data_IF_508315249826
#
_entry.id   IF_508315249826
#
_cell.length_a   1.000
_cell.length_b   1.000
_cell.length_c   1.000
_cell.angle_alpha   90.00
_cell.angle_beta   90.00
_cell.angle_gamma   90.00
#
_symmetry.space_group_name_H-M   'P 1'
#
loop_
_entity.id
_entity.type
_entity.pdbx_description
1 polymer ?
#
# COMPACT_ATOMS: atom_id res chain seq x y z
N UNK A 1 -11.49 96.66 2.27
CA UNK A 1 -11.51 95.42 2.81
C UNK A 1 -12.06 93.74 2.93
N UNK A 2 -11.43 93.88 1.99
CA UNK A 2 -12.29 92.31 1.34
C UNK A 2 -10.88 91.14 1.17
N UNK A 3 -10.01 91.12 0.66
CA UNK A 3 -8.67 90.34 0.62
C UNK A 3 -7.90 89.63 1.63
N UNK A 4 -8.40 90.17 2.88
CA UNK A 4 -7.79 89.35 4.49
C UNK A 4 -8.87 88.53 4.82
N UNK A 5 -9.84 88.29 4.65
CA UNK A 5 -10.97 87.72 4.75
C UNK A 5 -11.09 86.54 3.82
N UNK A 6 -10.91 86.72 2.60
CA UNK A 6 -10.49 85.62 1.91
C UNK A 6 -9.35 84.53 1.79
N UNK A 7 -8.47 85.19 2.04
CA UNK A 7 -7.47 84.55 2.24
C UNK A 7 -7.07 83.68 3.87
N UNK A 8 -7.94 84.77 4.48
CA UNK A 8 -7.94 83.57 6.03
C UNK A 8 -8.84 82.65 5.58
N UNK A 9 -10.17 82.47 4.91
CA UNK A 9 -10.80 81.15 4.54
C UNK A 9 -10.21 80.02 3.60
N UNK A 10 -9.49 80.67 2.83
CA UNK A 10 -8.37 79.74 2.02
C UNK A 10 -7.45 78.75 3.07
N UNK A 11 -7.21 79.77 3.77
CA UNK A 11 -5.98 79.08 5.11
C UNK A 11 -6.51 77.71 5.90
N UNK A 12 -8.01 78.27 6.07
CA UNK A 12 -8.69 77.28 7.04
C UNK A 12 -8.99 76.30 6.09
N UNK A 13 -9.61 76.52 5.00
CA UNK A 13 -10.03 75.31 3.85
C UNK A 13 -8.65 74.48 3.63
N UNK A 14 -7.43 74.52 3.75
CA UNK A 14 -6.44 74.07 3.39
C UNK A 14 -6.05 73.24 4.53
N UNK A 15 -5.93 73.56 5.97
CA UNK A 15 -5.63 73.28 7.22
C UNK A 15 -6.75 72.06 7.81
N UNK A 16 -8.00 72.05 7.23
CA UNK A 16 -9.01 71.00 7.16
C UNK A 16 -8.92 70.16 6.05
N UNK A 17 -8.29 70.39 4.61
CA UNK A 17 -8.13 69.36 3.85
C UNK A 17 -6.96 68.63 4.30
N UNK A 18 -5.86 69.05 4.40
CA UNK A 18 -4.55 68.10 5.12
C UNK A 18 -5.78 67.68 6.61
N UNK A 19 -5.88 68.30 7.47
CA UNK A 19 -6.35 67.28 8.73
C UNK A 19 -7.01 66.26 8.18
N UNK A 20 -7.96 66.38 7.05
CA UNK A 20 -8.93 65.00 6.71
C UNK A 20 -7.89 63.93 5.76
N UNK A 21 -7.08 64.44 4.95
CA UNK A 21 -6.29 63.54 4.75
C UNK A 21 -5.26 62.67 5.34
N UNK A 22 -4.81 63.25 6.63
CA UNK A 22 -3.83 62.77 7.39
C UNK A 22 -4.66 61.91 8.38
N UNK A 23 -5.89 61.97 8.41
CA UNK A 23 -7.22 61.43 9.17
C UNK A 23 -7.22 59.72 8.21
N UNK A 24 -7.58 60.58 7.06
CA UNK A 24 -8.01 59.02 6.11
C UNK A 24 -6.81 58.25 5.86
N UNK A 25 -5.65 58.98 6.02
CA UNK A 25 -4.33 57.62 5.55
C UNK A 25 -3.97 56.69 7.06
N UNK A 26 -4.37 57.27 8.46
CA UNK A 26 -4.09 56.60 9.62
C UNK A 26 -5.32 55.52 9.60
N UNK A 27 -6.48 56.03 8.86
CA UNK A 27 -7.35 54.53 8.88
C UNK A 27 -7.32 53.70 7.78
N UNK A 28 -6.44 53.29 7.11
CA UNK A 28 -5.96 52.46 6.34
C UNK A 28 -5.98 51.06 7.05
N UNK A 29 -6.85 50.17 6.62
CA UNK A 29 -6.62 49.06 7.53
C UNK A 29 -5.41 48.11 7.42
N UNK A 30 -4.87 48.02 8.33
CA UNK A 30 -3.35 47.25 8.22
C UNK A 30 -3.68 45.54 7.71
N UNK A 31 -3.17 45.18 6.44
CA UNK A 31 -3.40 44.11 5.43
C UNK A 31 -3.51 42.65 6.69
N UNK A 32 -4.22 42.63 6.97
CA UNK A 32 -4.29 40.87 7.52
C UNK A 32 -3.40 40.27 6.98
N UNK A 33 -2.52 39.90 7.24
CA UNK A 33 -1.50 38.69 6.22
C UNK A 33 -2.25 37.98 6.80
N UNK A 34 -3.09 36.88 6.04
CA UNK A 34 -3.30 35.55 6.00
C UNK A 34 -2.20 34.52 6.36
N UNK A 35 -1.54 34.46 7.30
CA UNK A 35 -1.15 33.62 7.24
C UNK A 35 -1.34 32.19 6.58
N UNK A 36 -0.60 32.03 5.24
CA UNK A 36 -1.49 30.57 4.35
C UNK A 36 -0.97 29.31 5.19
N UNK A 37 -2.06 28.54 5.36
CA UNK A 37 -1.45 26.96 5.88
C UNK A 37 -0.64 26.57 5.38
N UNK A 38 0.71 26.10 6.09
CA UNK A 38 1.47 25.30 5.79
C UNK A 38 1.74 24.36 4.85
N UNK A 39 2.10 24.66 3.67
CA UNK A 39 1.59 23.45 2.04
C UNK A 39 1.59 21.73 2.90
N UNK A 40 0.71 21.14 2.80
CA UNK A 40 0.84 19.90 2.94
C UNK A 40 2.64 18.96 2.59
N UNK A 41 3.12 18.88 3.98
CA UNK A 41 4.61 17.90 3.79
C UNK A 41 4.34 16.50 2.75
N UNK A 42 5.02 16.37 1.99
CA UNK A 42 4.54 15.48 0.73
C UNK A 42 4.78 14.34 2.04
N UNK A 43 3.83 13.65 1.75
CA UNK A 43 4.58 12.10 2.11
C UNK A 43 5.73 11.57 1.82
N UNK A 44 6.02 10.72 2.77
CA UNK A 44 7.07 10.03 2.20
C UNK A 44 6.91 8.82 2.04
N UNK A 45 6.96 8.30 0.74
CA UNK A 45 6.28 7.02 0.21
C UNK A 45 6.86 5.59 1.37
N UNK A 46 6.01 5.28 1.50
CA UNK A 46 5.78 4.13 2.82
C UNK A 46 6.49 3.02 1.33
N UNK A 47 7.49 1.99 2.07
CA UNK A 47 7.96 1.12 1.47
C UNK A 47 6.86 0.09 1.40
N UNK A 48 6.19 -0.54 0.22
CA UNK A 48 5.54 -1.81 -0.11
C UNK A 48 5.98 -2.95 1.15
N UNK A 49 4.53 -3.22 1.34
CA UNK A 49 4.67 -4.43 2.09
C UNK A 49 4.48 -5.57 1.59
N UNK A 50 5.49 -7.03 1.89
CA UNK A 50 5.44 -7.84 1.08
C UNK A 50 4.09 -8.64 1.30
N UNK A 51 3.76 -8.29 2.02
CA UNK A 51 1.97 -9.06 1.79
C UNK A 51 1.38 -8.48 0.79
N UNK A 52 1.43 -7.30 0.44
CA UNK A 52 0.60 -6.64 -0.59
C UNK A 52 1.65 -6.37 -1.60
N UNK A 53 2.48 -7.16 -1.95
CA UNK A 53 3.52 -7.49 -3.00
C UNK A 53 2.53 -8.32 -4.10
N UNK A 54 2.72 -7.60 -5.33
CA UNK A 54 2.21 -8.69 -6.59
C UNK A 54 3.13 -9.59 -7.16
N UNK A 55 3.28 -10.78 -7.60
CA UNK A 55 3.50 -11.61 -8.16
C UNK A 55 3.46 -13.00 -7.47
N UNK A 56 4.91 -13.62 -7.21
CA UNK A 56 4.68 -15.59 -6.89
C UNK A 56 5.82 -15.67 -6.63
N UNK A 57 5.20 -16.47 -5.60
CA UNK A 57 6.12 -17.36 -4.48
C UNK A 57 6.32 -19.00 -5.06
N UNK A 58 8.02 -19.06 -5.10
CA UNK A 58 8.16 -20.51 -5.70
C UNK A 58 8.95 -21.28 -4.24
N UNK A 59 8.62 -22.55 -4.14
CA UNK A 59 9.26 -23.18 -3.23
C UNK A 59 10.88 -23.52 -3.33
N UNK A 60 11.42 -23.55 -2.21
CA UNK A 60 13.52 -23.16 -2.36
C UNK A 60 13.12 -24.83 -2.72
N UNK A 61 12.70 -25.77 -2.79
CA UNK A 61 12.60 -26.99 -2.99
C UNK A 61 11.66 -27.45 -4.03
N UNK A 62 11.78 -28.80 -4.70
CA UNK A 62 10.44 -29.22 -5.65
C UNK A 62 10.23 -30.58 -4.90
N UNK A 63 8.52 -30.77 -4.10
CA UNK A 63 8.33 -31.50 -4.06
C UNK A 63 6.68 -31.99 -4.39
N UNK A 64 6.74 -33.15 -4.06
CA UNK A 64 5.66 -33.58 -5.05
C UNK A 64 4.43 -34.13 -3.80
N UNK A 65 3.03 -34.26 -4.08
CA UNK A 65 2.05 -34.53 -3.26
C UNK A 65 1.48 -35.60 -4.24
N UNK A 66 1.45 -37.27 -3.96
CA UNK A 66 0.82 -37.95 -4.91
C UNK A 66 1.21 -38.08 -6.24
N UNK A 67 0.37 -37.22 -6.94
CA UNK A 67 0.98 -37.28 -8.59
C UNK A 67 0.89 -35.40 -9.16
N UNK A 68 0.94 -34.91 -7.93
CA UNK A 68 0.89 -33.21 -7.85
C UNK A 68 2.36 -32.95 -7.42
N UNK A 69 2.87 -32.06 -8.68
CA UNK A 69 4.12 -30.94 -8.50
C UNK A 69 3.67 -29.32 -7.37
N UNK A 70 4.04 -29.14 -6.48
CA UNK A 70 3.94 -27.52 -5.98
C UNK A 70 4.97 -26.86 -7.12
N UNK A 71 4.22 -26.20 -7.50
CA UNK A 71 4.79 -25.12 -8.56
C UNK A 71 4.89 -23.64 -7.75
N UNK A 72 4.27 -23.12 -7.70
CA UNK A 72 4.11 -21.41 -7.24
C UNK A 72 2.74 -21.65 -6.46
N UNK A 73 3.29 -20.49 -5.22
CA UNK A 73 1.71 -19.58 -4.47
C UNK A 73 1.41 -18.27 -5.42
N UNK A 74 0.86 -17.93 -5.61
CA UNK A 74 0.32 -16.66 -5.91
C UNK A 74 -0.37 -15.97 -4.93
N UNK A 75 -0.12 -14.36 -4.06
CA UNK A 75 -1.13 -14.28 -2.99
C UNK A 75 -1.72 -12.78 -3.54
N UNK A 76 -1.54 -12.39 -4.53
CA UNK A 76 -2.25 -11.25 -5.14
C UNK A 76 -1.99 -10.98 -6.44
N UNK A 77 -2.83 -10.54 -7.27
CA UNK A 77 -4.54 -9.47 -6.55
C UNK A 77 -4.99 -10.47 -6.01
N UNK A 78 -5.76 -11.93 -6.54
CA UNK A 78 -5.84 -13.23 -6.02
C UNK A 78 -5.14 -14.62 -5.05
N UNK A 79 -5.37 -14.74 -4.41
CA UNK A 79 -4.97 -15.91 -3.98
C UNK A 79 -5.21 -17.11 -4.42
N UNK A 80 -4.09 -17.73 -5.23
CA UNK A 80 -4.25 -19.11 -6.06
C UNK A 80 -2.79 -19.72 -5.80
N UNK A 81 -3.07 -21.26 -5.94
CA UNK A 81 -2.01 -21.99 -5.85
C UNK A 81 -1.88 -22.93 -7.02
N UNK A 82 -0.89 -22.88 -8.26
CA UNK A 82 -0.39 -23.87 -9.21
C UNK A 82 0.36 -24.91 -8.84
N UNK A 83 -0.30 -26.15 -9.42
CA UNK A 83 0.49 -27.02 -9.25
C UNK A 83 0.78 -28.13 -10.66
N UNK A 84 1.85 -28.82 -10.97
CA UNK A 84 2.17 -29.75 -12.21
C UNK A 84 1.42 -30.97 -11.72
N UNK A 85 0.37 -31.43 -12.92
CA UNK A 85 0.40 -33.22 -12.85
C UNK A 85 1.83 -33.65 -13.35
N UNK A 86 2.17 -34.51 -12.55
CA UNK A 86 3.21 -35.09 -12.91
C UNK A 86 4.09 -35.97 -13.69
N UNK A 87 2.85 -36.87 -14.67
CA UNK A 87 2.40 -37.63 -15.57
C UNK A 87 2.67 -36.88 -17.17
N UNK A 88 1.63 -35.82 -17.20
CA UNK A 88 1.79 -34.32 -18.22
C UNK A 88 2.39 -33.45 -18.26
N UNK A 89 3.21 -32.70 -16.75
CA UNK A 89 3.44 -31.76 -17.21
C UNK A 89 3.00 -30.72 -17.26
N UNK A 90 1.10 -30.59 -16.84
CA UNK A 90 0.25 -29.53 -17.02
C UNK A 90 0.52 -28.67 -15.92
N UNK A 91 0.15 -27.56 -15.70
CA UNK A 91 0.15 -26.77 -15.25
C UNK A 91 -1.50 -26.53 -14.98
N UNK A 92 -1.69 -26.32 -13.29
CA UNK A 92 -3.21 -25.98 -13.25
C UNK A 92 -3.10 -25.03 -11.88
N UNK A 93 -3.97 -23.97 -12.18
CA UNK A 93 -4.33 -23.35 -11.17
C UNK A 93 -5.50 -23.10 -10.48
N UNK A 94 -5.24 -23.05 -9.26
CA UNK A 94 -6.61 -23.32 -8.33
C UNK A 94 -6.60 -21.92 -6.69
N UNK A 95 -7.90 -21.19 -7.38
CA UNK A 95 -8.29 -20.50 -6.31
C UNK A 95 -8.18 -21.34 -4.90
N UNK A 96 -7.71 -19.55 -3.84
CA UNK A 96 -8.38 -20.05 -2.81
C UNK A 96 -9.15 -19.69 -2.08
N UNK A 97 -10.21 -20.11 -1.34
CA UNK A 97 -11.80 -19.84 -0.86
C UNK A 97 -10.92 -19.14 0.28
N UNK A 98 -10.51 -19.26 1.05
CA UNK A 98 -10.51 -18.74 2.48
C UNK A 98 -8.72 -18.18 1.88
N UNK A 99 -8.88 -16.72 1.81
CA UNK A 99 -7.58 -16.01 2.35
C UNK A 99 -7.26 -14.85 2.96
N UNK A 100 -6.41 -15.00 4.00
CA UNK A 100 -5.85 -14.36 5.43
C UNK A 100 -4.61 -13.66 4.67
N UNK A 101 -4.16 -12.01 4.90
CA UNK A 101 -3.08 -12.24 4.20
C UNK A 101 -2.55 -10.91 5.07
N UNK A 102 -1.83 -10.86 5.79
CA UNK A 102 -1.73 -9.89 6.66
C UNK A 102 0.09 -9.60 6.90
N UNK A 103 0.57 -8.64 7.04
CA UNK A 103 2.44 -8.07 7.40
C UNK A 103 2.93 -9.47 8.31
N UNK A 104 2.75 -9.73 9.03
CA UNK A 104 2.80 -10.51 10.00
C UNK A 104 2.25 -12.48 9.75
N UNK A 105 1.57 -12.51 9.03
CA UNK A 105 0.49 -14.25 8.65
C UNK A 105 -0.08 -14.38 7.32
N UNK A 106 0.27 -15.81 6.82
CA UNK A 106 -0.33 -16.05 5.75
C UNK A 106 -1.24 -17.25 5.76
N UNK A 107 -2.31 -17.08 6.01
CA UNK A 107 -3.71 -18.40 5.82
C UNK A 107 -4.15 -18.58 4.73
N UNK A 108 -3.95 -19.65 3.98
CA UNK A 108 -5.02 -20.10 2.75
C UNK A 108 -5.24 -21.10 2.71
N UNK A 109 -6.93 -21.57 2.29
CA UNK A 109 -7.11 -22.86 2.35
C UNK A 109 -7.87 -22.98 0.44
N UNK A 110 -7.56 -23.49 -0.09
CA UNK A 110 -7.73 -23.63 -1.67
C UNK A 110 -8.31 -25.40 -1.66
N UNK A 111 -9.08 -25.58 -1.93
CA UNK A 111 -9.98 -26.61 -2.36
C UNK A 111 -10.00 -27.28 -3.50
N UNK A 112 -9.64 -28.18 -3.77
CA UNK A 112 -9.29 -28.68 -5.33
C UNK A 112 -10.11 -30.06 -6.17
N UNK A 113 -10.98 -30.63 -6.37
CA UNK A 113 -11.38 -31.71 -6.08
C UNK A 113 -10.95 -33.26 -7.13
N UNK A 114 -9.28 -33.13 -7.71
CA UNK A 114 -8.49 -33.71 -7.87
C UNK A 114 -7.56 -34.14 -6.99
N UNK A 115 -7.24 -33.45 -5.43
CA UNK A 115 -6.48 -33.26 -4.78
C UNK A 115 -6.56 -33.70 -3.63
N UNK A 116 -7.99 -32.73 -2.89
CA UNK A 116 -8.55 -32.01 -1.69
C UNK A 116 -8.18 -31.01 -1.30
N UNK A 117 -8.02 -30.94 0.15
CA UNK A 117 -7.71 -29.22 0.06
C UNK A 117 -6.33 -28.92 0.28
N UNK A 118 -5.50 -28.22 0.12
CA UNK A 118 -4.21 -27.74 0.37
C UNK A 118 -4.72 -26.14 1.47
N UNK A 119 -3.85 -26.23 3.30
CA UNK A 119 -3.89 -25.28 3.65
C UNK A 119 -2.64 -24.94 3.80
N UNK A 120 -1.75 -23.45 3.64
CA UNK A 120 -0.84 -23.46 3.98
C UNK A 120 -0.85 -21.89 4.89
N UNK A 121 -0.13 -22.23 6.05
CA UNK A 121 -0.39 -21.80 7.59
C UNK A 121 1.35 -20.73 7.76
N UNK A 122 1.77 -18.99 7.11
CA UNK A 122 3.11 -18.96 7.28
C UNK A 122 3.09 -17.50 7.90
N UNK A 123 4.30 -17.16 7.66
CA UNK A 123 4.13 -15.76 8.01
C UNK A 123 5.69 -15.25 6.93
N UNK A 124 5.40 -14.14 6.60
CA UNK A 124 7.04 -13.42 6.05
C UNK A 124 7.78 -13.30 6.55
N UNK A 125 9.29 -13.32 6.32
CA UNK A 125 10.77 -13.45 6.58
C UNK A 125 11.19 -12.09 6.49
N UNK A 126 10.77 -10.65 5.60
CA UNK A 126 10.58 -9.93 5.39
C UNK A 126 9.34 -8.95 5.44
N UNK A 127 9.33 -8.13 5.76
CA UNK A 127 7.86 -6.94 6.29
C UNK A 127 8.07 -6.40 5.33
N UNK A 128 9.11 -5.79 4.54
CA UNK A 128 9.24 -5.25 3.14
C UNK A 128 9.02 -5.89 2.00
N UNK A 129 8.36 -5.45 0.42
CA UNK A 129 8.52 -5.81 -0.31
C UNK A 129 10.02 -5.97 -0.87
N UNK A 130 10.69 -6.92 -0.82
CA UNK A 130 12.48 -7.00 -1.28
C UNK A 130 12.61 -6.64 -2.98
N UNK A 131 13.78 -6.19 -3.08
CA UNK A 131 13.82 -6.42 -4.61
C UNK A 131 14.98 -7.70 -4.39
N UNK A 132 15.61 -8.35 -3.57
CA UNK A 132 16.27 -9.42 -3.15
C UNK A 132 15.62 -10.85 -3.79
N UNK A 133 15.80 -11.28 -4.93
CA UNK A 133 14.82 -12.63 -5.39
C UNK A 133 15.36 -13.74 -5.31
N UNK A 134 16.51 -13.89 -4.59
CA UNK A 134 17.88 -15.00 -4.23
C UNK A 134 17.11 -16.02 -2.90
N UNK A 135 16.48 -14.73 -2.30
CA UNK A 135 16.48 -15.44 -0.45
C UNK A 135 14.76 -15.72 -0.04
N UNK A 136 14.51 -16.81 0.50
CA UNK A 136 13.49 -16.89 1.27
C UNK A 136 12.10 -15.86 2.07
N UNK A 137 11.40 -15.71 1.75
CA UNK A 137 10.62 -14.11 2.16
C UNK A 137 9.33 -14.91 2.76
N UNK A 138 8.67 -15.99 2.60
CA UNK A 138 7.88 -16.51 3.41
C UNK A 138 8.33 -18.05 4.01
N UNK A 139 7.87 -18.41 5.66
CA UNK A 139 7.83 -19.47 5.65
C UNK A 139 6.71 -20.39 6.23
N UNK A 140 5.91 -21.43 5.44
CA UNK A 140 4.90 -21.64 5.90
C UNK A 140 4.69 -23.42 6.15
N UNK A 141 3.82 -24.05 6.75
CA UNK A 141 3.27 -25.57 6.72
C UNK A 141 2.68 -25.46 5.64
N UNK A 142 2.70 -26.39 5.21
CA UNK A 142 1.81 -26.82 3.95
C UNK A 142 1.41 -28.08 4.06
N UNK A 143 -0.37 -27.90 4.05
CA UNK A 143 -1.13 -29.60 4.40
C UNK A 143 -1.76 -29.73 3.05
N UNK A 144 -1.40 -30.69 3.17
CA UNK A 144 -2.54 -31.74 1.75
C UNK A 144 -3.07 -32.30 2.48
N UNK A 145 -4.62 -32.77 2.23
CA UNK A 145 -5.55 -33.53 2.33
C UNK A 145 -6.61 -33.95 1.29
N UNK A 146 -6.43 -34.85 1.48
CA UNK A 146 -7.64 -35.86 0.43
C UNK A 146 -9.04 -35.16 0.43
N UNK A 147 -9.77 -35.77 -0.48
CA UNK A 147 -11.06 -35.45 -0.25
C UNK A 147 -11.77 -35.81 1.01
N UNK A 148 -11.20 -37.04 1.42
CA UNK A 148 -11.73 -37.83 2.73
C UNK A 148 -11.17 -37.74 4.19
N UNK A 149 -10.33 -36.27 3.81
CA UNK A 149 -9.37 -35.52 4.97
C UNK A 149 -8.25 -36.55 5.72
N UNK A 150 -7.93 -37.18 5.27
CA UNK A 150 -6.64 -37.95 4.90
C UNK A 150 -5.29 -37.11 4.82
N UNK A 151 -4.25 -36.72 5.77
CA UNK A 151 -3.17 -36.03 5.52
C UNK A 151 -2.13 -36.62 4.81
N UNK A 152 -2.19 -36.60 3.29
CA UNK A 152 -0.80 -36.87 2.56
C UNK A 152 0.51 -36.42 2.49
N UNK A 153 0.51 -34.89 2.78
CA UNK A 153 1.72 -34.11 3.10
C UNK A 153 1.51 -33.12 3.88
N UNK A 154 2.23 -32.95 5.17
CA UNK A 154 2.39 -31.95 6.09
C UNK A 154 3.31 -31.86 6.29
N UNK A 155 4.52 -30.36 5.78
CA UNK A 155 6.36 -29.69 6.12
C UNK A 155 5.87 -28.36 5.95
N UNK A 156 7.23 -28.43 7.46
CA UNK A 156 7.47 -26.40 6.89
C UNK A 156 7.96 -26.43 5.44
N UNK A 157 7.95 -25.51 4.57
CA UNK A 157 8.66 -25.03 3.01
C UNK A 157 8.70 -23.50 3.38
N UNK A 158 9.59 -23.10 2.51
CA UNK A 158 10.22 -21.14 2.59
C UNK A 158 10.15 -21.33 1.13
N UNK A 159 9.54 -20.34 0.80
CA UNK A 159 9.57 -19.91 -0.41
C UNK A 159 9.83 -18.31 -0.89
N UNK A 160 10.39 -18.62 -2.25
CA UNK A 160 11.28 -17.02 -2.22
C UNK A 160 10.17 -16.66 -3.63
N UNK A 161 10.17 -14.84 -3.63
CA UNK A 161 9.12 -13.95 -4.20
C UNK A 161 9.96 -13.74 -5.23
N UNK A 162 9.07 -13.91 -6.43
CA UNK A 162 9.45 -13.39 -7.88
C UNK A 162 8.32 -11.89 -8.23
N UNK A 163 9.05 -11.20 -8.52
CA UNK A 163 8.12 -10.26 -9.61
C UNK A 163 7.22 -10.68 -10.71
N UNK A 164 5.71 -10.17 -10.58
CA UNK A 164 5.26 -9.88 -11.88
C UNK A 164 5.30 -9.50 -13.07
N UNK A 165 5.44 -10.74 -14.19
CA UNK A 165 6.20 -9.53 -15.65
C UNK A 165 5.41 -8.74 -16.10
#
# INVERSE_FOLDING_TARGET
>A
MRGSRLLLVLLVALGLAVALLTLSRLRAPTPTITERPPAPVPETPKPPLQADAEGYYVPGYNFTVDRFRFVRLTLRPEAFVTIAQTATGTDQEMGCDEAIIKADAVHLRCDYSRVGTITIDGRFLTRLATTHLDAPVLSAVVTVRTPSGEILYRARDSFVWHPAE
#
